data_IF_215690614622
#
_entry.id   IF_215690614622
#
_cell.length_a   1.000
_cell.length_b   1.000
_cell.length_c   1.000
_cell.angle_alpha   90.00
_cell.angle_beta   90.00
_cell.angle_gamma   90.00
#
_symmetry.space_group_name_H-M   'P 1'
#
loop_
_entity.id
_entity.type
_entity.pdbx_description
1 polymer ?
#
# COMPACT_ATOMS: atom_id res chain seq x y z
N UNK A 1 -34.38 35.94 39.41
CA UNK A 1 -33.51 36.00 37.81
C UNK A 1 -33.28 35.07 37.20
N UNK A 2 -34.01 34.93 36.28
CA UNK A 2 -33.17 33.80 35.49
C UNK A 2 -31.40 33.36 35.61
N UNK A 3 -31.74 32.65 35.16
CA UNK A 3 -29.92 31.63 35.69
C UNK A 3 -29.55 31.84 33.48
N UNK A 4 -29.09 32.03 32.95
CA UNK A 4 -28.55 31.90 31.72
C UNK A 4 -27.05 30.75 31.38
N UNK A 5 -26.74 29.74 31.26
CA UNK A 5 -25.56 29.40 30.49
C UNK A 5 -25.16 29.02 29.16
N UNK A 6 -24.49 29.56 28.81
CA UNK A 6 -23.83 29.61 27.34
C UNK A 6 -22.53 28.84 27.20
N UNK A 7 -22.59 27.96 26.53
CA UNK A 7 -21.16 27.54 26.33
C UNK A 7 -21.04 27.46 24.68
N UNK A 8 -19.53 27.58 24.45
CA UNK A 8 -19.02 28.40 23.35
C UNK A 8 -17.95 27.19 22.94
N UNK A 9 -17.98 26.92 21.48
CA UNK A 9 -16.84 26.13 20.83
C UNK A 9 -16.43 26.60 20.28
N UNK A 10 -15.09 27.50 20.91
CA UNK A 10 -14.23 28.13 19.06
C UNK A 10 -14.13 27.40 17.41
N UNK A 11 -14.44 28.19 16.99
CA UNK A 11 -13.97 27.21 15.86
C UNK A 11 -12.73 26.95 15.29
N UNK A 12 -11.58 27.47 15.81
CA UNK A 12 -9.78 27.15 15.85
C UNK A 12 -9.95 25.95 16.99
N UNK A 13 -10.78 25.29 17.60
CA UNK A 13 -10.58 23.83 18.25
C UNK A 13 -11.18 22.80 17.81
N UNK A 14 -12.31 23.14 16.82
CA UNK A 14 -13.09 22.37 16.30
C UNK A 14 -11.96 22.17 14.66
N UNK A 15 -11.43 23.15 14.18
CA UNK A 15 -10.25 23.11 13.21
C UNK A 15 -9.17 22.24 13.60
N UNK A 16 -8.58 22.85 15.29
CA UNK A 16 -7.36 21.84 15.20
C UNK A 16 -8.17 20.17 15.07
N UNK A 17 -9.08 20.02 16.12
CA UNK A 17 -9.42 18.45 16.29
C UNK A 17 -9.35 18.07 14.71
N UNK A 18 -10.54 18.64 13.63
CA UNK A 18 -10.37 17.83 12.44
C UNK A 18 -9.11 17.81 11.66
N UNK A 19 -8.21 18.59 11.97
CA UNK A 19 -6.74 18.35 11.50
C UNK A 19 -6.12 16.90 12.13
N UNK A 20 -6.02 16.93 13.15
CA UNK A 20 -5.56 15.80 14.21
C UNK A 20 -6.47 14.95 13.57
N UNK A 21 -7.03 14.35 13.41
CA UNK A 21 -7.86 13.36 12.89
C UNK A 21 -7.77 13.00 11.40
N UNK A 22 -7.62 14.17 10.78
CA UNK A 22 -7.30 14.05 9.10
C UNK A 22 -5.65 13.52 9.17
N UNK A 23 -4.88 13.56 10.44
CA UNK A 23 -3.41 13.20 10.21
C UNK A 23 -3.65 11.62 10.75
N UNK A 24 -4.25 11.88 11.53
CA UNK A 24 -4.62 10.67 12.18
C UNK A 24 -4.95 9.32 10.99
N UNK A 25 -5.80 9.18 10.50
CA UNK A 25 -6.74 8.93 9.15
C UNK A 25 -5.65 8.70 8.19
N UNK A 26 -4.85 9.70 7.81
CA UNK A 26 -3.56 9.72 7.12
C UNK A 26 -2.77 8.94 7.28
N UNK A 27 -1.92 9.12 8.22
CA UNK A 27 -0.98 8.15 8.91
C UNK A 27 -1.85 6.70 9.16
N UNK A 28 -2.66 6.17 9.15
CA UNK A 28 -3.21 4.99 9.63
C UNK A 28 -3.42 4.15 7.69
N UNK A 29 -3.73 4.64 6.57
CA UNK A 29 -4.07 4.74 5.45
C UNK A 29 -2.27 4.50 4.85
N UNK A 30 -1.69 5.35 5.26
CA UNK A 30 -0.13 5.16 5.02
C UNK A 30 0.53 3.95 5.19
N UNK A 31 0.04 3.72 6.55
CA UNK A 31 0.61 2.29 7.35
C UNK A 31 0.09 1.25 6.59
N UNK A 32 -1.06 1.41 6.21
CA UNK A 32 -2.13 0.17 5.44
C UNK A 32 -1.27 0.09 4.37
N UNK A 33 -1.05 1.25 3.51
CA UNK A 33 -0.90 1.02 1.91
C UNK A 33 1.07 0.27 2.15
N UNK A 34 1.73 0.90 3.11
CA UNK A 34 2.82 0.46 3.06
C UNK A 34 2.87 -1.42 3.10
N UNK A 35 2.33 -1.74 4.32
CA UNK A 35 2.17 -3.12 4.94
C UNK A 35 1.85 -3.29 3.75
N UNK A 36 0.66 -2.83 3.16
CA UNK A 36 0.33 -3.83 1.57
C UNK A 36 1.02 -4.82 0.88
N UNK A 37 1.75 -3.46 0.72
CA UNK A 37 2.71 -3.49 -0.33
C UNK A 37 4.08 -4.05 0.01
N UNK A 38 4.81 -4.15 1.24
CA UNK A 38 5.23 -5.67 1.42
C UNK A 38 5.00 -6.64 1.49
N UNK A 39 3.91 -6.88 1.83
CA UNK A 39 3.35 -8.27 1.83
C UNK A 39 2.94 -8.79 0.30
N UNK A 40 2.38 -8.11 -0.51
CA UNK A 40 2.95 -8.00 -1.93
C UNK A 40 3.96 -8.62 -2.35
N UNK A 41 5.15 -8.06 -1.78
CA UNK A 41 6.72 -7.85 -2.49
C UNK A 41 6.56 -9.34 -1.92
N UNK A 42 6.36 -9.68 -0.87
CA UNK A 42 7.01 -10.90 -0.12
C UNK A 42 6.55 -12.09 -0.42
N UNK A 43 5.21 -11.91 -1.11
CA UNK A 43 4.48 -12.59 -1.65
C UNK A 43 5.03 -13.02 -2.86
N UNK A 44 5.40 -12.22 -4.29
CA UNK A 44 6.45 -11.97 -5.10
C UNK A 44 7.54 -12.81 -5.00
N UNK A 45 8.69 -12.35 -4.11
CA UNK A 45 9.73 -12.58 -4.02
C UNK A 45 9.45 -14.22 -3.31
N UNK A 46 8.64 -14.62 -2.67
CA UNK A 46 8.50 -15.98 -2.79
C UNK A 46 8.16 -17.03 -3.88
N UNK A 47 7.58 -16.24 -4.79
CA UNK A 47 6.45 -17.55 -5.62
C UNK A 47 7.70 -16.70 -7.11
N UNK A 48 8.19 -15.82 -7.05
CA UNK A 48 9.49 -15.86 -8.00
C UNK A 48 10.16 -17.25 -8.80
N UNK A 49 10.37 -17.49 -10.07
CA UNK A 49 11.06 -18.46 -10.49
C UNK A 49 13.09 -18.34 -10.16
N UNK A 50 13.40 -18.68 -9.55
CA UNK A 50 15.09 -18.58 -9.42
C UNK A 50 15.94 -19.10 -10.41
N UNK A 51 15.70 -18.58 -11.29
CA UNK A 51 17.15 -19.24 -12.35
C UNK A 51 18.26 -17.86 -11.96
N UNK A 52 18.19 -17.06 -12.16
CA UNK A 52 19.61 -16.56 -12.17
C UNK A 52 19.50 -15.79 -10.45
N UNK A 53 18.38 -15.52 -9.98
CA UNK A 53 18.08 -14.94 -9.28
C UNK A 53 18.26 -13.13 -9.31
N UNK A 54 18.35 -12.67 -10.62
CA UNK A 54 18.29 -11.42 -10.74
C UNK A 54 16.87 -10.64 -10.37
N UNK A 55 16.01 -11.35 -10.55
CA UNK A 55 14.67 -10.77 -10.86
C UNK A 55 14.38 -11.02 -8.90
N UNK A 56 14.37 -11.81 -8.39
CA UNK A 56 14.37 -11.78 -6.97
C UNK A 56 15.33 -10.86 -5.86
N UNK A 57 16.35 -10.85 -6.48
CA UNK A 57 16.90 -9.61 -5.69
C UNK A 57 16.55 -8.62 -6.05
N UNK A 58 16.13 -8.11 -7.73
CA UNK A 58 15.52 -6.40 -7.33
C UNK A 58 14.24 -6.39 -6.77
N UNK A 59 13.23 -7.30 -6.66
CA UNK A 59 12.33 -7.37 -5.50
C UNK A 59 12.55 -7.22 -4.03
N UNK A 60 13.18 -7.88 -3.73
CA UNK A 60 14.20 -7.48 -2.64
C UNK A 60 14.78 -6.34 -2.17
N UNK A 61 15.14 -5.99 -3.32
CA UNK A 61 16.08 -4.28 -3.22
C UNK A 61 14.60 -3.12 -3.50
N UNK A 62 13.96 -3.81 -3.93
CA UNK A 62 12.13 -2.56 -3.51
C UNK A 62 11.40 -3.01 -2.71
N UNK A 63 11.79 -4.02 -2.02
CA UNK A 63 11.33 -4.43 -0.10
C UNK A 63 11.71 -3.25 0.61
N UNK A 64 13.56 -3.27 0.35
CA UNK A 64 14.04 -2.74 1.25
C UNK A 64 13.93 -1.21 1.22
N UNK A 65 14.06 -0.83 -0.15
CA UNK A 65 13.22 0.54 -0.41
C UNK A 65 12.39 1.36 0.09
N UNK A 66 10.87 0.36 -0.23
CA UNK A 66 9.40 0.82 0.22
C UNK A 66 9.80 0.85 2.02
N UNK A 67 10.62 -0.67 2.68
CA UNK A 67 10.37 -0.25 3.74
C UNK A 67 10.88 1.21 4.89
N UNK A 68 12.03 1.72 3.80
CA UNK A 68 12.79 3.15 4.07
C UNK A 68 11.87 4.15 3.40
N UNK A 69 11.16 3.89 2.35
CA UNK A 69 9.78 5.43 2.39
C UNK A 69 8.80 5.40 2.75
N UNK A 70 8.42 6.20 3.19
CA UNK A 70 7.06 6.02 3.67
C UNK A 70 5.87 6.05 1.99
N UNK A 71 4.56 6.18 2.03
CA UNK A 71 3.69 6.26 0.46
C UNK A 71 3.96 7.80 0.98
N UNK A 72 3.28 7.87 -0.60
CA UNK A 72 2.61 8.97 -0.65
C UNK A 72 1.43 9.62 -0.67
N UNK A 73 0.86 10.91 -0.17
CA UNK A 73 -0.75 11.05 -0.08
C UNK A 73 -1.21 11.79 -0.89
N UNK A 74 -1.31 11.85 -2.26
CA UNK A 74 -0.99 13.12 -2.99
C UNK A 74 -2.30 13.32 -3.01
N UNK A 75 -3.54 13.19 -2.67
CA UNK A 75 -4.83 13.54 -2.44
C UNK A 75 -5.31 13.00 -0.91
N UNK A 76 -6.29 14.34 0.15
CA UNK A 76 -6.86 14.10 1.09
C UNK A 76 -7.06 12.72 1.52
N UNK A 77 -7.85 11.81 0.58
CA UNK A 77 -8.42 10.71 0.77
C UNK A 77 -7.59 9.06 0.24
N UNK A 78 -6.38 9.38 -0.87
CA UNK A 78 -5.71 8.68 -1.42
C UNK A 78 -4.23 8.60 -0.67
N UNK A 79 -3.65 7.47 -0.27
CA UNK A 79 -2.73 7.17 -0.42
C UNK A 79 -2.19 6.23 -1.41
N UNK A 80 -0.74 6.40 -1.59
CA UNK A 80 -0.22 5.99 -2.67
C UNK A 80 1.40 4.93 -2.66
N UNK A 81 1.15 3.61 -3.24
CA UNK A 81 3.11 3.00 -2.93
C UNK A 81 3.32 2.29 -4.13
N UNK A 82 3.99 2.69 -4.85
CA UNK A 82 4.74 1.96 -6.49
C UNK A 82 6.10 0.85 -6.15
N UNK A 83 6.03 -0.01 -6.58
CA UNK A 83 7.14 -0.60 -6.55
C UNK A 83 7.73 -1.56 -7.90
N UNK A 84 8.62 -1.38 -8.17
CA UNK A 84 9.25 -1.43 -9.89
C UNK A 84 10.07 -2.53 -9.52
N UNK A 85 10.17 -3.48 -10.59
CA UNK A 85 11.29 -4.12 -11.26
C UNK A 85 12.21 -3.67 -12.21
N UNK A 86 13.00 -3.86 -12.49
CA UNK A 86 14.09 -3.32 -13.69
C UNK A 86 14.58 -4.68 -14.44
N UNK A 87 14.44 -5.52 -13.79
CA UNK A 87 15.04 -6.82 -14.53
C UNK A 87 14.32 -6.48 -15.30
N UNK A 88 14.61 -7.10 -16.86
CA UNK A 88 14.36 -7.46 -17.92
C UNK A 88 13.59 -8.88 -18.29
N UNK A 89 13.78 -9.72 -16.86
CA UNK A 89 13.26 -11.11 -16.70
C UNK A 89 12.07 -10.88 -16.49
N UNK A 90 11.83 -9.87 -15.40
CA UNK A 90 10.49 -9.67 -14.88
C UNK A 90 9.04 -9.60 -15.72
N UNK A 91 9.69 -8.89 -16.94
CA UNK A 91 8.26 -9.01 -18.01
C UNK A 91 8.03 -9.87 -18.62
N UNK A 92 9.00 -10.86 -18.96
CA UNK A 92 9.14 -12.09 -19.51
C UNK A 92 8.67 -13.17 -18.40
N UNK A 93 8.71 -13.37 -17.18
CA UNK A 93 7.83 -14.18 -16.37
C UNK A 93 6.40 -14.00 -16.67
N UNK A 94 6.39 -12.32 -16.23
CA UNK A 94 4.66 -11.99 -16.36
C UNK A 94 3.64 -12.27 -17.06
N UNK A 95 4.75 -12.29 -18.25
CA UNK A 95 3.67 -12.22 -19.47
C UNK A 95 3.84 -13.26 -20.63
N UNK A 96 5.15 -14.24 -20.13
CA UNK A 96 5.91 -14.77 -21.12
C UNK A 96 6.69 -14.16 -22.39
N UNK A 97 7.19 -15.19 -23.12
CA UNK A 97 7.78 -15.12 -24.61
C UNK A 97 6.85 -15.80 -25.53
N UNK A 98 7.54 -15.49 -26.97
CA UNK A 98 7.47 -16.43 -28.26
C UNK A 98 7.62 -17.48 -27.86
N UNK A 99 8.52 -18.13 -26.52
CA UNK A 99 9.12 -19.67 -26.77
C UNK A 99 8.83 -20.05 -25.64
N UNK A 100 8.72 -18.87 -24.31
CA UNK A 100 7.83 -19.52 -22.81
C UNK A 100 6.56 -18.59 -22.51
N UNK A 101 6.29 -20.22 -21.76
CA UNK A 101 5.06 -19.57 -20.90
C UNK A 101 5.12 -18.81 -20.07
N UNK A 102 4.18 -17.57 -19.99
CA UNK A 102 4.21 -16.99 -18.62
C UNK A 102 4.27 -17.94 -17.54
N UNK A 103 5.05 -17.14 -16.35
CA UNK A 103 4.44 -17.66 -15.04
C UNK A 103 4.26 -16.54 -13.95
N UNK A 104 3.38 -15.92 -13.99
CA UNK A 104 2.56 -14.66 -13.52
C UNK A 104 3.14 -14.56 -11.66
N UNK A 105 3.74 -13.94 -11.31
CA UNK A 105 3.68 -13.49 -9.95
C UNK A 105 3.34 -12.48 -9.41
N UNK A 106 3.24 -11.19 -9.96
CA UNK A 106 3.19 -9.85 -9.37
C UNK A 106 1.20 -10.06 -9.83
N UNK A 107 0.62 -10.16 -10.66
CA UNK A 107 -0.37 -10.17 -11.19
C UNK A 107 -1.28 -10.90 -9.99
N UNK A 108 -0.72 -12.29 -9.60
CA UNK A 108 -1.56 -12.92 -8.45
C UNK A 108 -1.38 -12.22 -7.89
N UNK A 109 -0.21 -12.49 -7.00
CA UNK A 109 -0.31 -11.53 -5.82
C UNK A 109 -0.71 -10.59 -5.62
N UNK A 110 -0.80 -9.15 -6.42
CA UNK A 110 -2.07 -8.18 -6.71
C UNK A 110 -3.37 -8.58 -6.17
N UNK A 111 -4.05 -10.05 -6.75
CA UNK A 111 -5.50 -10.39 -6.85
C UNK A 111 -5.61 -10.69 -5.68
N UNK A 112 -4.91 -10.97 -5.22
CA UNK A 112 -4.93 -11.92 -3.39
C UNK A 112 -4.69 -11.24 -2.28
N UNK A 113 -4.03 -9.35 -2.80
CA UNK A 113 -4.17 -8.61 -1.74
C UNK A 113 -5.51 -8.08 -1.94
N UNK A 114 -6.11 -7.91 -3.14
CA UNK A 114 -7.36 -7.09 -3.49
C UNK A 114 -8.37 -7.85 -2.49
N UNK A 115 -7.93 -9.18 -3.06
CA UNK A 115 -9.49 -9.95 -2.01
C UNK A 115 -9.21 -9.83 -0.26
N UNK A 116 -7.82 -9.76 0.08
CA UNK A 116 -8.05 -9.76 1.54
C UNK A 116 -8.23 -8.34 1.76
N UNK A 117 -8.09 -7.24 1.26
CA UNK A 117 -8.44 -5.56 1.54
C UNK A 117 -9.83 -5.57 1.20
N UNK A 118 -10.06 -6.32 0.33
CA UNK A 118 -12.07 -6.27 0.02
C UNK A 118 -12.61 -7.09 1.28
N UNK A 119 -12.13 -7.87 2.22
CA UNK A 119 -12.49 -8.94 2.72
C UNK A 119 -12.80 -8.01 4.20
N UNK A 120 -11.10 -7.17 4.44
CA UNK A 120 -11.16 -6.28 5.74
C UNK A 120 -12.33 -5.03 5.48
N UNK A 121 -12.52 -4.25 4.36
CA UNK A 121 -13.50 -3.76 4.09
C UNK A 121 -14.71 -4.00 4.43
N UNK A 122 -15.40 -4.86 4.47
CA UNK A 122 -16.68 -5.81 4.71
C UNK A 122 -17.08 -5.77 6.19
N UNK A 123 -16.04 -6.00 6.40
CA UNK A 123 -15.76 -6.15 8.31
C UNK A 123 -15.91 -4.96 8.86
N UNK A 124 -15.48 -3.88 8.23
CA UNK A 124 -15.52 -2.55 9.14
C UNK A 124 -16.72 -1.89 8.70
N UNK A 125 -17.60 -2.28 7.90
CA UNK A 125 -19.17 -1.92 7.59
C UNK A 125 -19.77 -3.01 8.45
#
# INVERSE_FOLDING_TARGET
>A
MPLQISVRVPSDAVSGIRDRLQQTITSAREQMVQSATAAALDDIIHSVPVDTGETQRDWQAEQARIAAAPPSSPAPHLSRQSATNEASQAVYLEYGTAHMPPRPTAGPALTRLRSILSSLFRLMH
#
